data_IF_893884913258
#
_entry.id   IF_893884913258
#
_cell.length_a   1.000
_cell.length_b   1.000
_cell.length_c   1.000
_cell.angle_alpha   90.00
_cell.angle_beta   90.00
_cell.angle_gamma   90.00
#
_symmetry.space_group_name_H-M   'P 1'
#
loop_
_entity.id
_entity.type
_entity.pdbx_description
1 polymer ?
#
# COMPACT_ATOMS: atom_id res chain seq x y z
N UNK A 1 -0.06 -10.73 -26.02
CA UNK A 1 1.28 -11.45 -25.37
C UNK A 1 1.94 -10.16 -25.22
N UNK A 2 2.51 -10.59 -24.02
CA UNK A 2 3.30 -9.23 -23.56
C UNK A 2 4.88 -9.96 -23.29
N UNK A 3 5.88 -9.56 -24.01
CA UNK A 3 7.13 -10.22 -23.70
C UNK A 3 7.69 -9.38 -22.81
N UNK A 4 8.04 -10.32 -21.51
CA UNK A 4 8.66 -10.05 -20.34
C UNK A 4 10.01 -9.59 -21.04
N UNK A 5 11.05 -9.55 -21.31
CA UNK A 5 12.53 -9.59 -21.71
C UNK A 5 12.77 -8.47 -22.48
N UNK A 6 11.51 -7.49 -22.93
CA UNK A 6 11.86 -6.11 -23.47
C UNK A 6 12.31 -4.90 -22.15
N UNK A 7 13.38 -4.88 -22.01
CA UNK A 7 13.96 -3.83 -20.99
C UNK A 7 13.07 -2.16 -21.51
N UNK A 8 13.26 -1.99 -22.68
CA UNK A 8 12.72 -0.85 -23.31
C UNK A 8 11.16 -0.83 -22.90
N UNK A 9 10.70 -2.10 -23.21
CA UNK A 9 9.02 -1.82 -22.78
C UNK A 9 8.59 -1.81 -21.20
N UNK A 10 9.70 -2.37 -20.33
CA UNK A 10 9.85 -2.46 -18.50
C UNK A 10 9.81 -1.29 -18.33
N UNK A 11 10.78 -0.19 -18.91
CA UNK A 11 10.84 1.12 -18.93
C UNK A 11 9.90 1.93 -19.15
N UNK A 12 9.08 1.76 -20.40
CA UNK A 12 8.03 2.35 -20.21
C UNK A 12 6.51 2.01 -19.49
N UNK A 13 6.92 0.84 -19.05
CA UNK A 13 5.97 0.54 -17.98
C UNK A 13 5.98 1.13 -16.84
N UNK A 14 7.14 0.76 -16.39
CA UNK A 14 7.45 1.66 -14.79
C UNK A 14 6.79 3.50 -15.30
N UNK A 15 7.63 3.77 -16.38
CA UNK A 15 7.18 5.15 -16.56
C UNK A 15 6.00 5.54 -16.82
N UNK A 16 5.12 4.50 -17.20
CA UNK A 16 3.46 4.90 -17.35
C UNK A 16 2.85 4.73 -16.26
N UNK A 17 3.10 3.96 -15.39
CA UNK A 17 2.60 3.63 -13.80
C UNK A 17 3.19 5.05 -13.12
N UNK A 18 4.71 5.11 -13.29
CA UNK A 18 5.38 6.44 -12.36
C UNK A 18 4.38 7.77 -13.00
N UNK A 19 4.19 7.96 -14.21
CA UNK A 19 3.53 9.15 -14.33
C UNK A 19 1.96 9.10 -13.91
N UNK A 20 1.36 8.07 -13.27
CA UNK A 20 0.04 7.79 -12.79
C UNK A 20 0.23 8.03 -11.09
N UNK A 21 0.79 7.43 -11.11
CA UNK A 21 0.88 7.63 -9.23
C UNK A 21 1.82 8.83 -8.73
N UNK A 22 2.02 9.83 -10.20
CA UNK A 22 2.51 11.24 -10.26
C UNK A 22 3.91 11.31 -10.13
N UNK A 23 4.28 12.41 -10.89
CA UNK A 23 5.42 13.26 -11.06
C UNK A 23 5.59 13.56 -9.40
N UNK A 24 6.74 13.39 -8.90
CA UNK A 24 6.87 13.75 -7.38
C UNK A 24 6.15 15.35 -7.03
N UNK A 25 6.24 16.34 -8.20
CA UNK A 25 5.75 17.46 -7.98
C UNK A 25 4.27 17.65 -8.40
N UNK A 26 3.42 16.73 -8.20
CA UNK A 26 2.35 16.10 -8.59
C UNK A 26 1.59 15.91 -7.10
N UNK A 27 2.66 14.99 -6.62
CA UNK A 27 2.38 14.13 -5.43
C UNK A 27 2.10 15.13 -4.17
N UNK A 28 3.35 16.27 -4.30
CA UNK A 28 3.36 17.18 -3.40
C UNK A 28 2.21 18.36 -3.81
N UNK A 29 1.14 18.23 -4.63
CA UNK A 29 0.54 19.30 -3.85
C UNK A 29 -1.05 18.63 -3.68
N UNK A 30 -1.17 17.35 -2.72
CA UNK A 30 -2.47 16.65 -2.48
C UNK A 30 -2.14 16.32 -0.93
N UNK A 31 -2.63 16.18 0.05
CA UNK A 31 -2.28 16.01 1.22
C UNK A 31 -2.35 13.83 1.05
N UNK A 32 -2.81 13.39 0.51
CA UNK A 32 -2.70 11.70 0.67
C UNK A 32 -3.12 11.54 -1.25
N UNK A 33 -2.19 10.51 -1.56
CA UNK A 33 -2.27 9.88 -2.48
C UNK A 33 -2.71 8.48 -3.24
N UNK A 34 -3.56 8.12 -3.34
CA UNK A 34 -4.17 6.55 -2.67
C UNK A 34 -4.10 6.03 -4.47
N UNK A 35 -3.08 4.41 -3.98
CA UNK A 35 -2.77 3.50 -5.17
C UNK A 35 -3.42 2.35 -5.08
N UNK A 36 -4.47 2.03 -5.88
CA UNK A 36 -5.39 1.13 -6.59
C UNK A 36 -4.56 -0.10 -7.23
N UNK A 37 -4.07 -1.41 -6.40
CA UNK A 37 -3.79 -2.18 -7.12
C UNK A 37 -4.96 -3.78 -7.08
N UNK A 38 -5.29 -4.50 -8.33
CA UNK A 38 -5.94 -5.64 -8.07
C UNK A 38 -4.95 -6.69 -7.52
N UNK A 39 -3.63 -7.06 -7.71
CA UNK A 39 -2.67 -7.70 -7.50
C UNK A 39 -2.12 -7.68 -6.05
N UNK A 40 -1.81 -8.51 -5.17
CA UNK A 40 -1.02 -9.06 -4.26
C UNK A 40 0.56 -8.35 -4.65
N UNK A 41 1.17 -7.19 -3.07
CA UNK A 41 2.51 -6.55 -3.77
C UNK A 41 3.55 -7.57 -3.01
N UNK A 42 2.99 -7.42 -1.37
CA UNK A 42 4.32 -8.14 -0.35
C UNK A 42 4.08 -9.51 -0.99
N UNK A 43 5.02 -10.51 -1.66
CA UNK A 43 5.14 -11.99 -1.93
C UNK A 43 6.61 -12.03 -2.18
N UNK A 44 6.81 -13.16 -1.92
CA UNK A 44 8.17 -13.73 -2.52
C UNK A 44 8.36 -14.19 -4.53
N UNK A 45 9.37 -13.47 -5.19
CA UNK A 45 9.27 -13.78 -6.21
C UNK A 45 9.06 -15.22 -6.87
N UNK A 46 7.85 -15.45 -7.38
CA UNK A 46 7.21 -16.36 -7.90
C UNK A 46 6.95 -16.59 -9.22
N UNK A 47 7.51 -17.39 -10.62
CA UNK A 47 7.11 -16.91 -11.64
C UNK A 47 5.85 -17.50 -12.12
N UNK A 48 5.31 -18.35 -11.32
CA UNK A 48 3.59 -19.06 -11.45
C UNK A 48 2.65 -18.07 -10.64
N UNK A 49 2.78 -17.38 -10.11
CA UNK A 49 1.88 -16.64 -8.87
C UNK A 49 0.91 -15.78 -10.31
N UNK A 50 0.03 -14.99 -9.86
CA UNK A 50 -1.06 -14.29 -10.78
C UNK A 50 -1.16 -12.73 -9.61
N UNK A 51 0.00 -12.48 -8.53
CA UNK A 51 0.21 -11.39 -7.96
C UNK A 51 1.68 -10.81 -8.89
N UNK A 52 1.95 -9.15 -8.02
CA UNK A 52 3.37 -8.88 -8.60
C UNK A 52 4.79 -9.74 -8.53
N UNK A 53 4.84 -10.79 -7.61
CA UNK A 53 5.35 -11.85 -7.61
C UNK A 53 6.11 -12.01 -8.92
N UNK A 54 5.74 -12.27 -10.36
CA UNK A 54 5.66 -13.04 -10.94
C UNK A 54 6.19 -11.56 -12.00
N UNK A 55 6.18 -10.34 -11.80
CA UNK A 55 7.16 -9.06 -12.34
C UNK A 55 7.74 -8.71 -11.65
N UNK A 56 9.10 -9.75 -10.96
CA UNK A 56 9.77 -8.95 -10.21
C UNK A 56 10.71 -7.94 -10.53
N UNK A 57 10.81 -7.73 -11.77
CA UNK A 57 11.84 -6.47 -12.31
C UNK A 57 10.82 -5.50 -12.42
N UNK A 58 9.74 -5.56 -12.98
CA UNK A 58 8.82 -3.94 -12.45
C UNK A 58 8.49 -3.89 -11.24
N UNK A 59 7.92 -4.58 -10.34
CA UNK A 59 8.01 -4.32 -9.52
C UNK A 59 9.14 -3.71 -8.71
N UNK A 60 10.58 -4.34 -8.52
CA UNK A 60 11.87 -3.72 -8.27
C UNK A 60 11.75 -2.29 -8.52
N UNK A 61 11.78 -1.82 -10.18
CA UNK A 61 11.66 -0.88 -11.10
C UNK A 61 10.77 0.02 -10.27
N UNK A 62 9.12 -0.03 -9.96
CA UNK A 62 8.43 0.87 -9.14
C UNK A 62 8.48 0.90 -8.15
N UNK A 63 8.95 -0.06 -7.10
CA UNK A 63 9.88 0.64 -5.83
C UNK A 63 10.60 1.26 -5.79
N UNK A 64 11.82 1.31 -6.92
CA UNK A 64 13.09 2.10 -6.37
C UNK A 64 12.14 3.30 -7.10
N UNK A 65 11.66 3.90 -8.07
CA UNK A 65 11.06 4.86 -8.44
C UNK A 65 9.97 5.58 -7.34
N UNK A 66 8.69 4.81 -6.52
CA UNK A 66 8.37 5.29 -5.89
C UNK A 66 9.40 6.02 -4.59
N UNK A 67 9.80 5.46 -4.14
CA UNK A 67 10.88 5.46 -2.93
C UNK A 67 11.66 6.86 -3.38
N UNK A 68 12.55 6.65 -4.41
CA UNK A 68 13.24 8.03 -4.83
C UNK A 68 12.28 9.49 -5.19
N UNK A 69 11.00 8.82 -5.62
CA UNK A 69 10.15 10.16 -5.79
C UNK A 69 8.95 10.49 -5.17
N UNK A 70 8.40 10.25 -4.33
CA UNK A 70 7.23 9.86 -3.18
C UNK A 70 7.84 9.80 -1.65
N UNK A 71 8.56 8.83 -1.49
CA UNK A 71 9.70 8.58 -0.68
C UNK A 71 10.62 9.20 0.22
N UNK A 72 11.32 9.88 -0.77
CA UNK A 72 12.13 11.11 -0.75
C UNK A 72 11.61 12.46 -0.60
N UNK A 73 10.39 12.44 -1.27
CA UNK A 73 9.50 13.86 -1.29
C UNK A 73 8.01 13.86 -0.29
N UNK A 74 6.90 13.78 -0.99
CA UNK A 74 5.73 14.17 0.35
C UNK A 74 5.31 12.79 1.20
N UNK A 75 6.00 12.08 0.59
CA UNK A 75 5.82 10.57 1.85
C UNK A 75 4.46 10.76 1.78
N UNK A 76 2.88 11.11 0.74
CA UNK A 76 1.68 10.77 0.88
C UNK A 76 0.98 9.76 0.68
N UNK A 77 1.74 8.85 -0.21
CA UNK A 77 0.96 7.66 -0.90
C UNK A 77 0.63 6.18 -0.04
N UNK A 78 -0.56 5.74 0.45
CA UNK A 78 -0.92 4.96 0.63
C UNK A 78 -1.26 3.76 -0.40
N UNK A 79 -0.88 2.57 -0.57
CA UNK A 79 -1.24 1.46 -1.35
C UNK A 79 -2.56 1.19 -0.59
N UNK A 80 -3.21 0.38 -1.74
CA UNK A 80 -4.71 -1.00 -1.75
C UNK A 80 -4.28 -2.20 -2.15
N UNK A 81 -4.39 -2.94 -2.00
CA UNK A 81 -4.37 -3.93 -2.63
C UNK A 81 -5.51 -5.22 -2.29
N UNK A 82 -5.71 -6.26 -3.21
CA UNK A 82 -6.96 -7.25 -2.82
C UNK A 82 -6.52 -8.26 -3.73
N UNK A 83 -7.69 -9.52 -4.06
CA UNK A 83 -7.11 -11.02 -4.35
C UNK A 83 -6.45 -11.69 -3.38
N UNK A 84 -6.03 -11.25 -2.35
CA UNK A 84 -5.20 -12.43 -1.22
C UNK A 84 -6.32 -13.13 -0.20
N UNK A 85 -7.64 -12.34 -0.84
CA UNK A 85 -8.83 -12.82 0.01
C UNK A 85 -8.76 -12.67 1.54
N UNK A 86 -8.09 -11.95 2.01
CA UNK A 86 -7.47 -11.56 3.65
C UNK A 86 -7.74 -10.24 3.35
N UNK A 87 -7.84 -9.64 5.24
CA UNK A 87 -7.81 -8.49 5.39
C UNK A 87 -6.29 -8.08 6.11
N UNK A 88 -5.37 -7.66 6.07
CA UNK A 88 -3.73 -7.04 6.82
C UNK A 88 -3.30 -5.68 6.14
N UNK A 89 -2.66 -5.50 7.02
CA UNK A 89 -2.52 -4.06 6.84
C UNK A 89 -0.51 -4.02 7.34
N UNK A 90 0.40 -3.24 6.11
CA UNK A 90 1.64 -2.97 6.01
C UNK A 90 2.03 -1.43 6.39
N UNK A 91 2.74 -1.66 7.42
CA UNK A 91 3.30 0.42 7.81
C UNK A 91 4.40 0.95 6.70
N UNK A 92 4.80 -0.30 5.33
CA UNK A 92 6.13 -0.18 4.75
C UNK A 92 7.10 -1.04 5.25
N UNK A 93 7.45 -1.31 6.19
CA UNK A 93 8.56 -2.00 6.37
C UNK A 93 8.70 -3.63 5.87
N UNK A 94 7.75 -3.82 4.40
CA UNK A 94 7.97 -4.97 4.03
C UNK A 94 7.21 -4.96 2.39
N UNK A 95 7.35 -3.60 2.37
CA UNK A 95 7.06 -3.00 1.01
C UNK A 95 8.16 -2.78 -0.34
N UNK A 96 9.25 -2.32 0.48
CA UNK A 96 10.21 -2.14 -0.44
C UNK A 96 10.53 -3.23 -1.37
N UNK A 97 10.88 -3.26 -2.42
CA UNK A 97 11.70 -4.14 -3.11
C UNK A 97 12.59 -3.91 -4.45
N UNK A 98 13.08 -2.83 -4.31
CA UNK A 98 14.28 -1.99 -5.11
C UNK A 98 15.51 -2.45 -4.88
N UNK A 99 16.16 -1.79 -5.31
CA UNK A 99 17.44 -2.24 -5.47
C UNK A 99 18.74 -2.03 -3.72
N UNK A 100 17.92 -1.01 -2.99
CA UNK A 100 19.13 -0.72 -1.65
C UNK A 100 19.20 -1.82 -0.87
N UNK A 101 19.75 -1.93 -0.01
CA UNK A 101 20.46 -2.79 0.97
C UNK A 101 19.95 -2.18 2.32
N UNK A 102 19.82 -0.47 2.18
CA UNK A 102 19.70 0.14 3.74
C UNK A 102 17.70 0.57 3.75
N UNK A 103 17.39 0.72 5.04
CA UNK A 103 16.04 1.50 5.35
C UNK A 103 15.51 2.47 4.73
N UNK A 104 15.07 1.58 3.52
CA UNK A 104 14.82 2.67 2.57
C UNK A 104 13.13 3.17 2.58
N UNK A 105 12.67 3.70 2.62
CA UNK A 105 11.41 4.59 2.64
C UNK A 105 10.45 3.92 1.74
N UNK A 106 9.31 3.66 2.23
CA UNK A 106 8.33 2.42 1.67
C UNK A 106 7.27 3.04 2.14
N UNK A 107 6.18 2.39 1.41
CA UNK A 107 4.51 3.00 1.73
C UNK A 107 4.08 1.73 2.51
N UNK A 108 2.96 2.48 3.16
CA UNK A 108 1.98 1.67 4.06
C UNK A 108 1.30 0.77 2.90
N UNK A 109 0.61 0.06 3.47
CA UNK A 109 -0.20 -1.19 2.17
C UNK A 109 -1.57 -1.54 2.98
N UNK A 110 -2.43 -1.64 2.40
CA UNK A 110 -3.74 -2.22 2.87
C UNK A 110 -4.06 -3.10 2.29
N UNK A 111 -3.96 -4.12 2.44
CA UNK A 111 -5.10 -5.30 1.83
C UNK A 111 -6.46 -5.59 2.20
N UNK A 112 -7.20 -5.27 1.37
CA UNK A 112 -9.05 -5.23 1.30
C UNK A 112 -9.24 -6.66 1.18
N UNK A 113 -10.26 -6.96 1.94
CA UNK A 113 -10.55 -7.96 2.35
C UNK A 113 -11.68 -8.37 0.96
N UNK A 114 -12.46 -10.01 0.97
CA UNK A 114 -13.16 -10.10 0.57
C UNK A 114 -14.51 -10.17 1.10
N UNK A 115 -15.29 -9.63 -0.04
CA UNK A 115 -17.01 -9.15 0.68
C UNK A 115 -17.37 -10.47 0.46
N UNK A 116 -17.10 -11.63 -0.82
CA UNK A 116 -17.88 -12.52 -1.34
C UNK A 116 -16.76 -13.77 -1.29
N UNK A 117 -15.66 -14.04 -0.67
CA UNK A 117 -14.89 -14.98 -1.13
C UNK A 117 -14.41 -15.46 -0.08
N UNK A 118 -14.05 -17.17 0.20
CA UNK A 118 -13.61 -17.80 0.94
C UNK A 118 -11.98 -17.45 1.33
N UNK A 119 -11.26 -17.81 2.79
CA UNK A 119 -9.88 -17.07 3.23
C UNK A 119 -9.26 -17.93 2.15
N UNK A 120 -7.78 -16.80 1.83
CA UNK A 120 -7.22 -17.52 0.91
C UNK A 120 -5.51 -16.49 1.12
N UNK A 121 -5.13 -16.74 2.19
CA UNK A 121 -4.02 -16.11 2.65
C UNK A 121 -2.73 -16.39 1.43
N UNK A 122 -2.59 -14.90 0.76
CA UNK A 122 -1.45 -14.82 0.20
C UNK A 122 -0.35 -13.60 0.61
N UNK A 123 0.71 -13.76 0.41
CA UNK A 123 1.92 -12.85 0.54
C UNK A 123 2.18 -12.83 2.14
N UNK A 124 3.10 -11.78 2.12
CA UNK A 124 3.43 -10.99 3.69
C UNK A 124 4.87 -11.03 3.87
N UNK A 125 5.61 -10.98 4.68
CA UNK A 125 5.13 -10.41 6.25
C UNK A 125 3.97 -9.33 5.67
N UNK A 126 3.47 -9.05 7.13
CA UNK A 126 2.38 -7.96 7.00
C UNK A 126 2.65 -7.53 8.76
N UNK A 127 2.47 -6.03 8.61
CA UNK A 127 2.52 -5.81 10.29
C UNK A 127 1.62 -5.38 11.22
N UNK A 128 0.12 -6.19 10.86
CA UNK A 128 -1.23 -6.56 11.47
C UNK A 128 -1.84 -6.99 10.63
N UNK A 129 -2.52 -8.58 10.65
CA UNK A 129 -3.32 -9.71 10.24
C UNK A 129 -2.45 -10.56 10.18
N UNK A 130 -2.17 -11.54 8.95
CA UNK A 130 -3.02 -11.59 8.04
C UNK A 130 -4.52 -12.31 8.87
N UNK A 131 -5.44 -11.58 8.39
CA UNK A 131 -7.14 -12.34 8.92
C UNK A 131 -7.72 -13.14 7.52
N UNK A 132 -7.98 -14.33 7.32
CA UNK A 132 -8.55 -14.59 6.50
C UNK A 132 -8.94 -16.23 7.00
N UNK A 133 -10.48 -16.46 6.71
CA UNK A 133 -11.15 -17.67 7.15
C UNK A 133 -11.62 -18.12 6.14
N UNK A 134 -10.94 -19.56 6.31
CA UNK A 134 -11.19 -20.40 4.79
C UNK A 134 -12.28 -21.64 4.53
N UNK A 135 -12.87 -21.34 5.66
CA UNK A 135 -14.50 -22.45 5.26
C UNK A 135 -15.78 -21.47 5.45
N UNK A 136 -15.33 -20.58 5.61
CA UNK A 136 -16.93 -19.24 4.95
C UNK A 136 -16.68 -18.24 4.78
N UNK A 137 -17.44 -17.38 4.11
CA UNK A 137 -17.41 -16.43 3.07
C UNK A 137 -17.44 -15.08 4.34
N UNK A 138 -15.92 -14.26 4.21
CA UNK A 138 -15.03 -14.02 5.19
C UNK A 138 -16.01 -12.40 5.28
N UNK A 139 -16.59 -11.67 4.85
CA UNK A 139 -17.68 -10.83 3.86
C UNK A 139 -16.66 -9.63 5.28
N UNK A 140 -15.56 -9.22 4.41
CA UNK A 140 -14.53 -8.25 4.97
C UNK A 140 -14.42 -6.90 3.83
N UNK A 141 -14.50 -6.63 4.52
CA UNK A 141 -14.14 -5.11 4.23
C UNK A 141 -13.49 -3.44 4.75
N UNK A 142 -13.03 -2.45 4.19
CA UNK A 142 -12.38 -1.44 4.87
C UNK A 142 -12.97 -0.20 4.34
N UNK A 143 -13.03 0.66 6.00
CA UNK A 143 -13.31 1.71 5.06
C UNK A 143 -11.96 2.85 5.22
N UNK A 144 -11.80 3.62 4.42
CA UNK A 144 -11.00 5.00 4.63
C UNK A 144 -11.83 6.44 4.90
N UNK A 145 -11.50 6.94 5.98
CA UNK A 145 -11.96 8.39 6.37
C UNK A 145 -10.54 9.41 6.68
N UNK A 146 -10.96 10.32 5.65
CA UNK A 146 -9.87 11.42 6.04
C UNK A 146 -10.64 12.98 6.57
N UNK A 147 -9.19 13.35 7.36
CA UNK A 147 -9.69 14.74 8.11
C UNK A 147 -8.53 15.85 7.95
N UNK A 148 -9.15 16.62 7.27
CA UNK A 148 -7.97 17.89 7.08
C UNK A 148 -8.35 18.88 7.77
N UNK A 149 -7.21 19.70 8.07
CA UNK A 149 -7.32 21.31 8.68
C UNK A 149 -8.50 21.67 8.61
N UNK A 150 -9.01 22.58 9.97
CA UNK A 150 -10.08 23.36 9.11
C UNK A 150 -9.17 24.93 8.10
N UNK A 151 -8.97 25.11 7.60
CA UNK A 151 -8.38 26.47 6.91
C UNK A 151 -8.77 27.55 7.38
N UNK A 152 -9.60 28.05 8.19
CA UNK A 152 -10.70 29.26 8.63
C UNK A 152 -10.27 29.28 10.29
N UNK A 153 -9.57 28.03 10.68
CA UNK A 153 -9.70 28.39 12.43
C UNK A 153 -8.33 29.30 12.39
N UNK A 154 -8.62 30.44 13.09
CA UNK A 154 -7.75 31.59 13.06
C UNK A 154 -7.19 31.09 14.61
N UNK A 155 -7.15 30.27 15.01
CA UNK A 155 -6.95 29.52 16.73
C UNK A 155 -5.44 28.78 16.76
N UNK A 156 -5.07 27.94 15.05
CA UNK A 156 -4.00 27.15 15.53
C UNK A 156 -2.87 27.46 14.82
N UNK A 157 -2.13 27.21 15.84
CA UNK A 157 -0.60 26.99 15.27
C UNK A 157 -0.67 26.07 14.82
N UNK A 158 0.29 26.67 13.55
CA UNK A 158 0.10 26.01 12.30
C UNK A 158 0.62 24.46 12.04
N UNK A 159 0.10 23.66 12.74
CA UNK A 159 1.02 21.87 12.86
C UNK A 159 -0.09 21.23 13.07
N UNK A 160 -1.58 21.29 12.51
CA UNK A 160 -2.70 19.91 12.42
C UNK A 160 -1.96 19.75 11.33
N UNK A 161 -1.76 18.09 10.60
CA UNK A 161 -1.30 17.53 9.68
C UNK A 161 -2.75 16.64 9.30
N UNK A 162 -2.90 16.81 8.19
CA UNK A 162 -4.48 15.77 7.03
C UNK A 162 -3.40 14.71 7.79
N UNK A 163 -5.27 13.73 8.06
CA UNK A 163 -4.79 12.54 8.96
C UNK A 163 -5.86 11.68 7.88
N UNK A 164 -5.14 10.36 7.56
CA UNK A 164 -6.50 9.24 7.26
C UNK A 164 -6.25 7.92 7.82
N UNK A 165 -7.85 7.37 7.97
CA UNK A 165 -8.11 6.73 9.09
C UNK A 165 -8.82 5.16 8.08
N UNK A 166 -8.09 4.27 8.34
CA UNK A 166 -8.39 2.83 7.66
C UNK A 166 -9.09 2.26 9.02
N UNK A 167 -10.13 1.48 8.76
CA UNK A 167 -10.88 1.04 9.33
C UNK A 167 -11.50 -0.22 8.78
N UNK A 168 -10.78 -1.83 9.16
CA UNK A 168 -11.54 -2.77 8.61
C UNK A 168 -12.51 -3.66 9.75
N UNK A 169 -13.01 -4.37 8.77
CA UNK A 169 -14.44 -5.14 9.92
C UNK A 169 -14.88 -6.83 8.85
N UNK A 170 -15.43 -7.28 9.56
CA UNK A 170 -15.84 -8.42 9.05
C UNK A 170 -17.96 -8.72 9.56
N UNK A 171 -18.82 -8.91 8.43
CA UNK A 171 -19.78 -9.11 9.08
C UNK A 171 -20.59 -9.77 9.48
N UNK A 172 -19.37 -11.46 9.98
CA UNK A 172 -19.62 -12.50 10.13
C UNK A 172 -19.18 -12.57 11.77
N UNK A 173 -18.01 -11.48 12.51
CA UNK A 173 -17.46 -10.96 13.99
C UNK A 173 -18.57 -10.33 14.03
N UNK A 174 -19.79 -9.72 14.25
CA UNK A 174 -20.56 -9.06 15.00
C UNK A 174 -20.20 -7.67 14.64
N UNK A 175 -20.66 -6.90 13.56
CA UNK A 175 -20.23 -5.42 13.58
C UNK A 175 -18.58 -4.98 14.37
N UNK A 176 -17.80 -5.60 14.20
CA UNK A 176 -16.49 -5.45 15.29
C UNK A 176 -15.25 -5.42 14.37
N UNK A 177 -14.87 -3.98 14.44
CA UNK A 177 -13.97 -3.48 13.81
C UNK A 177 -12.16 -4.71 14.60
N UNK A 178 -12.19 -4.79 12.84
CA UNK A 178 -10.84 -6.02 13.23
C UNK A 178 -9.47 -5.17 13.16
N UNK A 179 -9.64 -4.34 12.96
CA UNK A 179 -8.34 -3.35 13.48
C UNK A 179 -8.36 -1.70 12.71
N UNK A 180 -7.85 -0.95 13.80
CA UNK A 180 -8.09 0.82 12.44
C UNK A 180 -6.28 0.95 13.08
N UNK A 181 -6.17 1.95 11.37
CA UNK A 181 -4.99 2.34 11.46
C UNK A 181 -5.16 4.20 11.32
N UNK A 182 -4.40 5.04 11.67
CA UNK A 182 -4.78 6.15 11.78
C UNK A 182 -3.17 6.67 11.08
N UNK A 183 -2.88 7.25 9.69
CA UNK A 183 -1.48 7.58 9.29
C UNK A 183 -1.98 9.44 8.89
N UNK A 184 -1.12 10.12 9.51
CA UNK A 184 -0.91 11.53 9.52
C UNK A 184 -0.02 12.16 8.99
N UNK A 185 -0.15 12.99 7.76
CA UNK A 185 1.23 13.98 7.65
C UNK A 185 2.36 13.24 6.58
N UNK A 186 3.70 12.92 6.78
CA UNK A 186 4.40 11.98 6.13
C UNK A 186 4.20 10.71 6.42
N UNK A 187 3.41 9.50 5.42
CA UNK A 187 2.89 8.17 6.08
C UNK A 187 4.18 7.27 5.61
N UNK A 188 5.01 7.20 4.97
CA UNK A 188 6.08 6.51 4.69
C UNK A 188 6.96 6.68 5.87
N UNK A 189 7.38 5.22 6.62
CA UNK A 189 7.97 4.47 8.02
C UNK A 189 9.01 3.68 6.66
N UNK A 190 10.45 4.25 7.16
CA UNK A 190 12.05 3.85 6.45
C UNK A 190 11.74 2.80 8.30
N UNK A 191 12.16 1.46 7.45
CA UNK A 191 12.29 0.24 8.72
C UNK A 191 13.45 0.61 9.68
N UNK A 192 13.14 1.01 11.19
CA UNK A 192 13.88 0.76 11.74
C UNK A 192 13.81 -0.65 12.28
N UNK A 193 14.43 -1.51 11.34
CA UNK A 193 14.63 -3.08 12.05
C UNK A 193 15.75 -2.46 13.45
N UNK A 194 15.03 -2.61 15.05
CA UNK A 194 15.25 -2.68 16.16
C UNK A 194 16.67 -3.67 15.70
N UNK A 195 17.90 -3.29 16.02
CA UNK A 195 19.24 -4.24 15.49
C UNK A 195 19.07 -5.11 17.05
#
# INVERSE_FOLDING_TARGET
DFDYDDVNDLGRRINAIGKVLGSSAQAEQYDFVIWISSKPWIEEVDVQSDSWARSALERQGLSDYISETVGRGPQNLLAISSDAHMLAFDDGTNTYYGKSNEATPSFPILQSGPLDRMGDAKGGPFTEGCFATDLQRNHQYSTLSFEFPDPSDEQHESTEEACLTIRAYSVERHKDEIFSKTLCGAIFQPSEKDV
#
